data_IF_624880315185
#
_entry.id   IF_624880315185
#
_cell.length_a   1.000
_cell.length_b   1.000
_cell.length_c   1.000
_cell.angle_alpha   90.00
_cell.angle_beta   90.00
_cell.angle_gamma   90.00
#
_symmetry.space_group_name_H-M   'P 1'
#
loop_
_entity.id
_entity.type
_entity.pdbx_description
1 polymer ?
#
# COMPACT_ATOMS: atom_id res chain seq x y z
N UNK A 1 -0.07 5.05 -4.60
CA UNK A 1 0.41 5.86 -4.77
C UNK A 1 0.89 6.87 -2.81
N UNK A 2 -0.03 5.94 -2.62
CA UNK A 2 0.01 5.88 -0.83
C UNK A 2 -0.85 7.66 -0.27
N UNK A 3 -2.08 7.63 -1.10
CA UNK A 3 -3.05 8.54 -0.43
C UNK A 3 -4.09 7.75 0.49
N UNK A 4 -4.27 8.74 1.18
CA UNK A 4 -5.45 8.68 1.66
C UNK A 4 -6.14 9.40 1.64
N UNK A 5 -8.18 9.09 1.10
CA UNK A 5 -8.81 9.01 0.84
C UNK A 5 -9.81 9.96 1.82
N UNK A 6 -9.75 11.46 1.28
CA UNK A 6 -10.86 12.55 2.25
C UNK A 6 -12.44 11.83 2.34
N UNK A 7 -12.96 12.42 3.30
CA UNK A 7 -14.18 11.83 3.46
C UNK A 7 -14.91 12.10 2.37
N UNK A 8 -14.70 13.69 1.79
CA UNK A 8 -15.43 14.28 0.53
C UNK A 8 -15.26 13.51 -0.54
N UNK A 9 -13.98 12.72 -0.73
CA UNK A 9 -13.85 12.36 -1.73
C UNK A 9 -14.54 11.09 -1.99
N UNK A 10 -14.83 10.36 -0.43
CA UNK A 10 -15.59 9.19 -0.21
C UNK A 10 -16.96 9.83 -0.63
N UNK A 11 -17.34 10.27 0.31
CA UNK A 11 -18.74 10.87 0.15
C UNK A 11 -19.35 10.69 -1.56
N UNK A 12 -18.42 11.70 -2.61
CA UNK A 12 -18.41 11.81 -3.78
C UNK A 12 -18.30 10.40 -4.18
N UNK A 13 -17.66 9.68 -4.23
CA UNK A 13 -17.86 7.94 -4.96
C UNK A 13 -19.23 7.91 -4.60
N UNK A 14 -19.54 7.49 -3.39
CA UNK A 14 -20.62 6.88 -2.80
C UNK A 14 -21.70 7.85 -3.69
N UNK A 15 -21.88 8.78 -3.63
CA UNK A 15 -22.95 9.01 -4.43
C UNK A 15 -23.02 8.75 -5.77
N UNK A 16 -21.92 8.75 -6.34
CA UNK A 16 -21.48 8.11 -7.81
C UNK A 16 -22.26 6.33 -8.00
N UNK A 17 -22.09 6.08 -6.64
CA UNK A 17 -22.28 4.63 -6.54
C UNK A 17 -23.80 4.86 -6.70
N UNK A 18 -24.12 5.20 -5.73
CA UNK A 18 -25.95 5.83 -5.90
C UNK A 18 -26.52 6.20 -6.72
N UNK A 19 -26.48 6.74 -7.55
CA UNK A 19 -26.65 6.94 -8.66
C UNK A 19 -26.84 6.11 -10.06
N UNK A 20 -25.62 5.34 -10.09
CA UNK A 20 -25.72 4.28 -10.89
C UNK A 20 -26.16 2.59 -10.28
N UNK A 21 -26.64 2.72 -9.50
CA UNK A 21 -26.82 1.68 -8.69
C UNK A 21 -25.61 0.54 -8.13
N UNK A 22 -24.45 0.80 -8.33
CA UNK A 22 -23.41 0.67 -8.28
C UNK A 22 -22.64 -0.20 -6.77
N UNK A 23 -22.62 -1.57 -7.15
CA UNK A 23 -21.67 -2.25 -5.74
C UNK A 23 -20.26 -1.41 -5.45
N UNK A 24 -19.77 -1.28 -3.81
CA UNK A 24 -18.58 -0.88 -3.40
C UNK A 24 -17.76 -2.19 -2.63
N UNK A 25 -16.48 -2.44 -3.38
CA UNK A 25 -15.49 -3.14 -2.60
C UNK A 25 -14.41 -2.02 -2.13
N UNK A 26 -14.42 -2.11 -1.26
CA UNK A 26 -13.71 -1.02 -0.08
C UNK A 26 -12.22 -1.71 0.43
N UNK A 27 -11.26 -1.94 -0.10
CA UNK A 27 -9.81 -2.65 0.41
C UNK A 27 -9.36 -1.49 1.38
N UNK A 28 -9.31 -1.72 2.87
CA UNK A 28 -9.11 -1.06 3.93
C UNK A 28 -7.64 -1.42 3.88
N UNK A 29 -7.38 -2.83 3.80
CA UNK A 29 -6.31 -3.53 4.03
C UNK A 29 -5.11 -2.49 4.79
N UNK A 30 -4.49 -1.34 4.44
CA UNK A 30 -3.75 -0.41 4.49
C UNK A 30 -3.76 0.54 5.67
N UNK A 31 -5.58 0.62 6.75
CA UNK A 31 -6.22 1.72 7.15
C UNK A 31 -5.19 1.80 8.12
N UNK A 32 -4.12 0.62 8.85
CA UNK A 32 -4.00 1.05 10.12
C UNK A 32 -2.26 1.70 9.70
N UNK A 33 -1.84 2.03 8.39
CA UNK A 33 -0.70 1.86 8.15
C UNK A 33 -0.65 3.72 7.89
N UNK A 34 -1.46 4.36 8.79
CA UNK A 34 -1.30 6.22 8.41
C UNK A 34 -0.61 6.64 8.67
N UNK A 35 -0.03 7.46 8.16
CA UNK A 35 1.24 8.76 8.49
C UNK A 35 1.14 9.38 9.38
N UNK A 36 1.34 10.39 10.30
CA UNK A 36 1.31 11.03 11.23
C UNK A 36 0.77 12.21 10.35
N UNK A 37 0.01 12.78 11.54
CA UNK A 37 -1.21 13.82 11.12
C UNK A 37 -1.90 13.65 9.82
N UNK A 38 -2.52 12.27 9.30
CA UNK A 38 -3.04 12.45 8.50
C UNK A 38 -4.02 11.35 9.13
N UNK A 39 -5.62 11.75 8.67
CA UNK A 39 -6.86 10.61 9.44
C UNK A 39 -7.24 10.25 8.40
N UNK A 40 -7.20 8.76 8.63
CA UNK A 40 -8.50 7.97 7.69
C UNK A 40 -9.30 7.78 8.37
N UNK A 41 -10.48 7.46 7.36
CA UNK A 41 -11.83 7.50 7.72
C UNK A 41 -12.35 6.46 6.62
N UNK A 42 -12.81 5.56 7.66
CA UNK A 42 -13.50 3.96 7.10
C UNK A 42 -14.65 4.79 6.32
N UNK A 43 -15.09 4.02 5.05
CA UNK A 43 -15.89 4.27 4.16
C UNK A 43 -17.56 3.95 4.90
N UNK A 44 -17.64 2.82 5.78
CA UNK A 44 -18.90 3.31 6.61
C UNK A 44 -19.10 3.80 7.29
N UNK A 45 -18.12 4.55 8.25
CA UNK A 45 -18.66 5.97 8.88
C UNK A 45 -18.76 6.86 7.93
N UNK A 46 -19.00 6.92 6.76
CA UNK A 46 -19.05 7.80 5.59
C UNK A 46 -20.78 7.74 4.71
N UNK A 47 -21.19 6.70 4.73
CA UNK A 47 -22.55 6.23 4.26
C UNK A 47 -22.95 5.34 4.82
N UNK A 48 -23.26 4.68 5.75
CA UNK A 48 -23.73 3.50 6.76
C UNK A 48 -25.21 3.60 6.13
N UNK A 49 -26.15 4.35 5.59
CA UNK A 49 -27.12 4.11 4.67
C UNK A 49 -27.03 3.60 3.69
N UNK A 50 -25.73 2.98 3.16
CA UNK A 50 -25.31 2.88 1.87
C UNK A 50 -24.48 1.28 1.75
N UNK A 51 -24.07 0.71 3.36
CA UNK A 51 -23.95 -0.49 3.81
C UNK A 51 -24.28 -1.62 3.24
N UNK A 52 -25.71 -1.95 2.84
CA UNK A 52 -25.78 -2.43 1.96
C UNK A 52 -25.08 -2.85 0.64
N UNK A 53 -25.11 -2.00 -0.13
CA UNK A 53 -23.95 -2.23 -1.32
C UNK A 53 -22.45 -1.73 -1.28
N UNK A 54 -22.25 -1.95 0.38
CA UNK A 54 -20.37 -1.81 0.34
C UNK A 54 -20.43 -3.07 1.03
N UNK A 55 -18.71 -3.27 1.10
CA UNK A 55 -18.01 -4.26 0.48
C UNK A 55 -16.71 -3.99 1.31
N UNK A 56 -16.12 -4.41 2.88
CA UNK A 56 -15.14 -4.09 3.42
C UNK A 56 -13.95 -5.02 3.31
N UNK A 57 -12.97 -5.21 2.90
CA UNK A 57 -11.94 -5.62 3.23
C UNK A 57 -10.52 -5.34 4.38
N UNK A 58 -10.18 -6.19 5.46
CA UNK A 58 -9.42 -5.67 5.57
C UNK A 58 -8.42 -6.87 6.28
N UNK A 59 -7.11 -6.96 6.80
CA UNK A 59 -6.43 -7.76 7.04
C UNK A 59 -5.10 -7.61 8.47
N UNK A 60 -4.86 -8.41 9.10
CA UNK A 60 -3.51 -7.74 9.56
C UNK A 60 -2.47 -8.37 9.10
N UNK A 61 -2.38 -8.40 7.73
CA UNK A 61 -1.31 -9.13 6.83
C UNK A 61 0.07 -8.07 6.53
N UNK A 62 -0.97 -6.69 6.17
CA UNK A 62 0.27 -5.59 5.85
C UNK A 62 0.37 -4.95 7.52
N UNK A 63 -0.58 -4.97 8.79
CA UNK A 63 -0.23 -4.13 9.40
C UNK A 63 0.63 -4.69 10.25
N UNK A 64 0.64 -6.37 10.49
CA UNK A 64 1.64 -6.84 11.40
C UNK A 64 2.34 -7.97 10.45
N UNK A 65 2.74 -7.66 9.79
CA UNK A 65 3.21 -8.67 8.18
C UNK A 65 3.10 -10.06 8.91
N UNK A 66 1.52 -10.45 9.07
CA UNK A 66 0.85 -11.85 8.76
C UNK A 66 0.54 -11.87 7.47
N UNK A 67 1.02 -11.72 6.32
CA UNK A 67 0.45 -12.23 5.11
C UNK A 67 0.91 -13.69 4.91
N UNK A 68 1.76 -14.35 5.49
CA UNK A 68 1.58 -15.82 5.91
C UNK A 68 0.65 -16.85 6.39
N UNK A 69 -0.19 -15.88 7.13
CA UNK A 69 -1.45 -16.41 7.75
C UNK A 69 -2.38 -16.97 7.18
N UNK A 70 -2.69 -16.33 5.82
CA UNK A 70 -3.83 -16.28 4.77
C UNK A 70 -5.35 -15.71 5.65
N UNK A 71 -5.51 -14.81 6.55
CA UNK A 71 -6.26 -14.53 7.43
C UNK A 71 -6.89 -13.26 7.37
N UNK A 72 -7.96 -13.28 6.56
CA UNK A 72 -8.80 -11.77 6.25
C UNK A 72 -10.44 -11.58 6.62
N UNK A 73 -10.65 -10.49 7.31
CA UNK A 73 -12.11 -9.89 7.79
C UNK A 73 -12.46 -9.23 6.21
N UNK A 74 -13.55 -10.05 6.29
CA UNK A 74 -14.69 -9.49 4.87
C UNK A 74 -16.01 -9.16 5.24
N UNK A 75 -15.98 -7.77 5.50
CA UNK A 75 -17.14 -7.02 6.09
C UNK A 75 -18.60 -7.39 5.29
N UNK A 76 -19.55 -7.92 5.33
CA UNK A 76 -20.87 -7.86 4.58
C UNK A 76 -21.81 -7.50 5.51
N UNK A 77 -22.61 -6.21 4.64
CA UNK A 77 -23.77 -5.76 6.03
C UNK A 77 -25.30 -6.56 4.91
N UNK A 78 -24.98 -6.46 4.09
CA UNK A 78 -26.28 -6.91 3.32
C UNK A 78 -26.97 -8.61 3.33
N UNK A 79 -27.11 -9.31 3.77
CA UNK A 79 -27.62 -10.57 4.27
C UNK A 79 -27.38 -11.87 3.48
N UNK A 80 -28.17 -11.34 2.13
CA UNK A 80 -28.31 -12.00 0.68
C UNK A 80 -26.93 -12.42 0.33
N UNK A 81 -26.37 -11.23 0.08
CA UNK A 81 -24.81 -11.33 -0.40
C UNK A 81 -23.76 -11.89 0.95
N UNK A 82 -23.78 -12.08 1.70
CA UNK A 82 -23.56 -12.54 2.68
C UNK A 82 -23.47 -13.60 2.65
N UNK A 83 -24.77 -14.46 2.67
CA UNK A 83 -24.96 -15.95 2.33
C UNK A 83 -24.15 -16.79 1.47
N UNK A 84 -24.54 -15.65 0.04
CA UNK A 84 -23.85 -16.24 -1.00
C UNK A 84 -22.40 -16.37 -0.91
N UNK A 85 -21.77 -15.38 -0.01
CA UNK A 85 -20.46 -15.31 -0.01
C UNK A 85 -20.35 -17.02 0.72
N UNK A 86 -21.08 -17.37 2.06
CA UNK A 86 -20.49 -18.21 2.97
C UNK A 86 -21.18 -19.48 1.65
N UNK A 87 -22.55 -19.29 1.12
CA UNK A 87 -22.26 -20.42 0.32
C UNK A 87 -21.73 -20.90 -0.80
N UNK A 88 -20.54 -19.72 -1.63
CA UNK A 88 -19.79 -19.58 -2.60
C UNK A 88 -18.36 -20.69 -1.83
N UNK A 89 -17.93 -19.58 -0.67
CA UNK A 89 -16.37 -19.77 -0.32
C UNK A 89 -16.85 -21.14 0.42
N UNK A 90 -17.47 -21.67 1.09
CA UNK A 90 -17.28 -23.17 2.33
C UNK A 90 -18.23 -24.46 1.23
N UNK A 91 -18.90 -23.59 0.29
CA UNK A 91 -19.57 -25.23 -0.53
C UNK A 91 -18.74 -25.29 -1.58
N UNK A 92 -18.24 -23.97 -2.25
CA UNK A 92 -17.94 -24.37 -3.86
C UNK A 92 -16.03 -24.92 -3.47
N UNK A 93 -15.38 -23.81 -2.71
CA UNK A 93 -14.44 -23.69 -2.29
C UNK A 93 -13.45 -24.60 -1.48
N UNK A 94 -14.68 -25.09 -0.38
CA UNK A 94 -14.12 -25.74 0.97
C UNK A 94 -13.40 -25.05 1.60
N UNK A 95 -13.64 -23.47 1.71
CA UNK A 95 -12.80 -22.73 2.30
C UNK A 95 -13.56 -22.28 3.86
N UNK A 96 -13.49 -22.69 4.96
CA UNK A 96 -14.59 -22.49 6.11
C UNK A 96 -14.06 -22.01 6.86
N UNK A 97 -13.03 -21.46 6.96
CA UNK A 97 -12.52 -19.80 7.73
C UNK A 97 -11.26 -19.78 7.96
N UNK A 98 -10.46 -19.29 8.34
CA UNK A 98 -9.41 -18.84 9.32
C UNK A 98 -9.04 -19.97 9.78
N UNK A 99 -7.39 -20.50 9.31
CA UNK A 99 -6.31 -21.50 10.20
C UNK A 99 -6.52 -20.82 11.83
N UNK A 100 -6.53 -22.16 12.46
CA UNK A 100 -6.12 -21.67 14.29
C UNK A 100 -5.37 -20.56 14.09
N UNK A 101 -3.76 -21.06 13.55
CA UNK A 101 -2.92 -20.16 13.79
C UNK A 101 -2.88 -18.41 13.03
N UNK A 102 -3.99 -18.29 12.19
CA UNK A 102 -4.15 -17.32 12.06
C UNK A 102 -5.23 -16.25 12.60
N UNK A 103 -6.25 -17.17 13.13
CA UNK A 103 -6.91 -16.57 13.89
C UNK A 103 -6.61 -16.21 15.25
N UNK A 104 -5.68 -16.78 16.21
CA UNK A 104 -4.82 -16.69 17.24
C UNK A 104 -3.81 -15.48 17.07
N UNK A 105 -3.34 -15.74 16.13
CA UNK A 105 -2.27 -14.09 15.36
C UNK A 105 -3.09 -13.19 15.46
N UNK A 106 -4.00 -12.91 14.63
CA UNK A 106 -4.88 -11.75 14.42
C UNK A 106 -5.46 -11.32 15.11
N UNK A 107 -5.75 -12.35 16.59
CA UNK A 107 -6.16 -11.62 17.65
C UNK A 107 -5.56 -10.89 18.64
N UNK A 108 -4.07 -11.66 18.44
CA UNK A 108 -3.31 -11.44 19.52
C UNK A 108 -2.68 -9.55 18.78
N UNK A 109 -2.45 -9.97 17.47
CA UNK A 109 -2.10 -8.69 17.04
C UNK A 109 -3.27 -7.64 17.31
N UNK A 110 -4.31 -7.35 17.31
CA UNK A 110 -5.05 -6.20 17.24
C UNK A 110 -5.38 -6.15 18.96
N UNK A 111 -5.54 -7.28 20.01
CA UNK A 111 -5.32 -6.86 21.11
C UNK A 111 -4.11 -6.14 21.72
N UNK A 112 -2.48 -6.45 21.35
CA UNK A 112 -1.66 -6.53 22.11
C UNK A 112 -0.40 -5.42 21.32
N UNK A 113 -0.89 -5.35 19.75
CA UNK A 113 0.15 -5.10 19.27
C UNK A 113 0.18 -3.53 18.92
N UNK A 114 -0.66 -2.86 19.82
CA UNK A 114 -0.48 -1.37 19.37
C UNK A 114 0.62 -1.11 19.70
N UNK A 115 1.41 -1.26 20.84
CA UNK A 115 2.77 -0.32 20.94
C UNK A 115 3.59 -0.88 20.09
N UNK A 116 3.69 -2.03 19.32
CA UNK A 116 4.49 -2.06 18.14
C UNK A 116 4.22 -1.70 17.61
N UNK A 117 3.28 -1.42 16.89
CA UNK A 117 2.52 -0.92 15.27
C UNK A 117 3.08 0.74 15.34
N UNK A 118 2.75 1.39 16.73
CA UNK A 118 3.00 2.73 16.68
C UNK A 118 4.45 3.23 16.61
N UNK A 119 5.08 2.40 17.41
CA UNK A 119 7.25 2.53 16.98
C UNK A 119 7.22 2.27 15.59
N UNK A 120 6.63 0.84 14.81
CA UNK A 120 6.33 0.53 13.10
C UNK A 120 6.32 2.19 12.32
N UNK A 121 5.47 2.87 12.91
CA UNK A 121 4.89 3.71 11.92
C UNK A 121 5.90 4.90 12.19
N UNK A 122 6.40 5.32 13.19
CA UNK A 122 7.68 5.95 13.54
C UNK A 122 8.73 5.49 12.83
N UNK A 123 9.20 4.30 12.85
CA UNK A 123 10.18 3.89 12.05
C UNK A 123 10.27 4.16 10.23
N UNK A 124 8.99 3.59 10.03
CA UNK A 124 8.73 3.88 8.33
C UNK A 124 8.57 5.65 7.96
N UNK A 125 8.10 6.90 9.34
CA UNK A 125 8.24 7.92 9.49
C UNK A 125 9.53 7.94 9.08
N UNK A 126 10.66 7.44 9.42
CA UNK A 126 12.11 7.72 8.87
C UNK A 126 12.26 6.93 8.27
N UNK A 127 12.02 6.05 7.39
CA UNK A 127 12.37 5.72 6.44
C UNK A 127 12.19 6.48 4.90
N UNK A 128 11.39 7.10 5.28
CA UNK A 128 10.15 7.81 3.86
C UNK A 128 11.50 9.36 4.24
N UNK A 129 11.48 9.63 5.39
CA UNK A 129 11.99 11.14 5.18
C UNK A 129 13.73 11.18 4.72
N UNK A 130 14.37 9.65 5.49
CA UNK A 130 15.82 9.15 4.87
C UNK A 130 15.82 9.24 3.30
N UNK A 131 14.65 8.60 2.78
CA UNK A 131 14.91 8.98 1.19
C UNK A 131 14.64 9.99 0.37
N UNK A 132 13.96 11.16 1.13
CA UNK A 132 13.52 11.88 0.64
C UNK A 132 14.94 13.11 0.42
N UNK A 133 15.26 13.31 1.83
CA UNK A 133 16.85 13.71 2.26
C UNK A 133 17.30 13.24 1.19
N UNK A 134 17.89 11.72 0.28
CA UNK A 134 18.52 11.58 0.17
C UNK A 134 18.58 11.79 -1.75
N UNK A 135 17.46 12.12 -1.99
CA UNK A 135 17.30 12.48 -3.24
C UNK A 135 17.34 13.41 -3.67
N UNK A 136 16.57 14.65 -2.90
CA UNK A 136 17.39 16.00 -3.07
C UNK A 136 18.68 16.54 -2.72
N UNK A 137 19.70 15.73 -1.92
CA UNK A 137 20.94 15.93 -1.70
C UNK A 137 21.72 15.00 -3.01
N UNK A 138 21.30 13.95 -3.85
CA UNK A 138 22.15 12.97 -4.41
C UNK A 138 21.29 13.11 -6.03
N UNK A 139 20.21 12.97 -5.94
CA UNK A 139 19.41 12.78 -7.25
C UNK A 139 18.39 13.98 -7.43
N UNK A 140 19.04 15.36 -7.91
CA UNK A 140 18.27 16.27 -7.23
C UNK A 140 17.04 16.31 -8.28
N UNK A 141 16.80 15.77 -9.52
CA UNK A 141 15.55 15.39 -10.34
C UNK A 141 14.75 14.51 -10.10
N UNK A 142 15.30 13.12 -9.31
CA UNK A 142 14.27 12.44 -8.69
C UNK A 142 13.22 12.97 -7.36
N UNK A 143 11.71 12.52 -7.37
CA UNK A 143 11.26 13.23 -6.56
C UNK A 143 10.17 11.74 -5.90
N UNK A 144 10.08 12.01 -4.55
CA UNK A 144 9.51 11.37 -3.76
C UNK A 144 8.03 11.55 -3.71
N UNK A 145 7.06 10.83 -4.29
CA UNK A 145 5.63 10.99 -3.97
C UNK A 145 5.69 11.17 -2.88
N UNK A 146 4.72 12.28 -2.22
CA UNK A 146 4.44 12.41 -0.76
C UNK A 146 2.77 11.96 -0.62
N UNK A 147 3.16 10.28 0.56
CA UNK A 147 2.02 8.96 0.80
C UNK A 147 1.92 9.42 2.10
N UNK A 148 0.62 9.29 2.20
CA UNK A 148 -0.56 9.71 3.37
C UNK A 148 -0.20 8.45 4.71
N UNK A 149 -0.26 7.15 3.75
CA UNK A 149 -0.48 6.29 4.20
C UNK A 149 0.62 5.14 3.56
N UNK A 150 0.58 3.79 4.05
CA UNK A 150 1.32 2.18 3.99
C UNK A 150 2.90 2.59 3.97
N UNK A 151 3.58 1.07 3.84
CA UNK A 151 4.61 1.14 3.15
C UNK A 151 5.40 1.53 2.16
N UNK A 152 4.86 1.83 0.83
CA UNK A 152 4.94 1.74 -0.51
C UNK A 152 5.50 3.01 -0.64
N UNK A 153 6.85 3.14 -0.75
CA UNK A 153 7.41 4.66 -1.50
C UNK A 153 7.54 4.34 -2.92
N UNK A 154 7.12 6.00 -3.39
CA UNK A 154 6.60 5.98 -5.22
C UNK A 154 8.09 6.94 -5.65
N UNK A 155 8.60 6.47 -6.30
CA UNK A 155 9.59 7.36 -6.79
C UNK A 155 9.36 7.66 -8.02
N UNK A 156 8.88 9.20 -8.41
CA UNK A 156 9.53 9.95 -9.92
C UNK A 156 10.91 10.07 -10.10
N UNK A 157 11.15 9.05 -11.46
CA UNK A 157 12.65 9.46 -11.71
C UNK A 157 12.69 10.02 -13.35
N UNK A 158 11.48 10.18 -13.55
CA UNK A 158 11.54 11.00 -14.96
C UNK A 158 12.24 12.01 -15.08
N UNK A 159 12.93 12.83 -14.49
CA UNK A 159 13.95 13.70 -14.42
C UNK A 159 15.27 13.24 -14.86
N UNK A 160 14.83 12.20 -15.39
CA UNK A 160 16.43 11.12 -15.56
C UNK A 160 16.38 10.52 -17.13
N UNK A 161 15.03 9.70 -16.78
CA UNK A 161 14.50 8.80 -18.24
C UNK A 161 13.28 9.11 -18.65
N UNK A 162 12.78 10.29 -18.60
CA UNK A 162 12.19 10.57 -19.57
C UNK A 162 11.01 9.27 -20.27
N UNK A 163 10.28 8.62 -18.99
CA UNK A 163 9.49 7.91 -19.41
C UNK A 163 9.79 6.30 -20.03
N UNK A 164 11.38 6.54 -20.37
CA UNK A 164 11.73 5.10 -20.76
C UNK A 164 11.71 3.91 -19.68
N UNK A 165 10.76 3.37 -19.91
CA UNK A 165 11.04 2.27 -18.76
C UNK A 165 12.32 1.22 -19.16
N UNK A 166 12.39 0.93 -20.21
CA UNK A 166 13.52 0.26 -20.25
C UNK A 166 14.77 0.45 -19.55
N UNK A 167 15.37 1.69 -20.32
CA UNK A 167 16.02 2.34 -19.75
C UNK A 167 16.44 2.40 -18.15
N UNK A 168 15.18 2.75 -17.93
CA UNK A 168 14.95 3.01 -16.08
C UNK A 168 15.25 1.27 -15.39
N UNK A 169 15.07 0.16 -16.10
CA UNK A 169 14.53 -1.74 -15.65
C UNK A 169 16.04 -1.90 -15.70
N UNK A 170 16.99 -1.41 -16.91
CA UNK A 170 18.30 -1.92 -17.12
C UNK A 170 19.46 -1.25 -15.86
N UNK A 171 18.78 0.36 -15.65
CA UNK A 171 19.52 1.28 -14.89
C UNK A 171 19.19 0.51 -13.61
N UNK A 172 17.85 0.23 -12.76
CA UNK A 172 17.90 -0.85 -11.48
C UNK A 172 18.36 -2.14 -11.97
N UNK A 173 18.17 -3.19 -12.17
CA UNK A 173 18.01 -4.08 -12.35
C UNK A 173 19.49 -4.65 -12.63
N UNK A 174 20.39 -3.84 -13.91
CA UNK A 174 21.43 -4.51 -14.15
C UNK A 174 22.55 -3.82 -13.47
N UNK A 175 22.10 -2.18 -13.64
CA UNK A 175 23.26 -1.63 -13.12
C UNK A 175 23.38 -1.17 -11.76
N UNK A 176 22.43 -0.92 -10.42
CA UNK A 176 22.22 -0.79 -9.60
C UNK A 176 22.36 -2.27 -8.96
N UNK A 177 21.17 -3.26 -9.41
CA UNK A 177 21.37 -4.51 -9.40
C UNK A 177 20.53 -4.53 -7.98
N UNK A 178 19.28 -3.86 -8.12
CA UNK A 178 18.46 -3.46 -6.97
C UNK A 178 16.82 -4.03 -7.56
N UNK A 179 16.34 -4.70 -7.31
CA UNK A 179 14.98 -5.32 -7.86
C UNK A 179 13.74 -4.47 -6.83
N UNK A 180 13.28 -3.41 -7.77
CA UNK A 180 12.06 -2.87 -7.38
C UNK A 180 10.95 -3.16 -7.45
N UNK A 181 9.70 -2.49 -7.45
CA UNK A 181 8.64 -2.72 -8.41
C UNK A 181 8.34 -1.86 -9.47
N UNK A 182 8.81 -1.96 -10.92
CA UNK A 182 8.51 -1.21 -12.09
C UNK A 182 7.25 -0.94 -12.19
N UNK A 183 7.48 0.76 -12.46
CA UNK A 183 5.85 1.36 -12.03
C UNK A 183 5.24 1.41 -13.28
N UNK A 184 5.84 1.17 -14.38
CA UNK A 184 4.66 0.70 -15.90
C UNK A 184 4.05 -0.57 -15.64
N UNK A 185 4.23 -1.48 -14.85
CA UNK A 185 3.23 -2.61 -14.38
C UNK A 185 2.10 -2.07 -13.82
N UNK A 186 1.97 -0.82 -13.32
CA UNK A 186 0.63 -0.15 -12.94
C UNK A 186 -0.49 0.21 -13.43
N UNK A 187 0.20 0.57 -14.57
CA UNK A 187 -0.20 1.61 -16.16
C UNK A 187 0.05 2.67 -16.78
N UNK A 188 0.04 3.21 -17.64
CA UNK A 188 0.80 3.98 -18.53
C UNK A 188 1.38 5.22 -17.60
N UNK A 189 0.93 5.40 -16.87
CA UNK A 189 1.16 6.82 -15.91
C UNK A 189 2.42 6.44 -14.93
N UNK A 190 2.39 5.32 -14.56
CA UNK A 190 3.39 4.65 -13.75
C UNK A 190 4.84 4.79 -14.91
N UNK A 191 5.06 4.84 -16.08
CA UNK A 191 6.06 4.94 -16.80
C UNK A 191 7.06 5.98 -16.11
N UNK A 192 8.77 5.47 -15.89
CA UNK A 192 9.57 6.10 -15.24
C UNK A 192 9.32 6.62 -13.91
N UNK A 193 8.49 5.50 -13.14
CA UNK A 193 8.55 5.69 -11.44
C UNK A 193 9.72 4.02 -11.18
N UNK A 194 9.47 4.14 -9.65
CA UNK A 194 9.80 2.39 -9.30
C UNK A 194 8.96 2.89 -8.01
N UNK A 195 8.33 1.91 -7.17
CA UNK A 195 8.48 1.67 -5.88
C UNK A 195 8.72 1.02 -4.91
N UNK A 196 9.07 1.38 -4.19
CA UNK A 196 10.57 1.11 -3.38
C UNK A 196 9.33 0.65 -1.67
N UNK A 197 9.58 -0.49 -1.38
CA UNK A 197 8.75 -1.18 -0.31
C UNK A 197 9.77 -0.54 0.95
N UNK A 198 9.57 0.53 2.16
CA UNK A 198 10.40 0.84 3.04
C UNK A 198 10.38 0.23 4.28
N UNK A 199 9.14 -0.94 4.45
CA UNK A 199 9.15 -1.74 5.84
C UNK A 199 10.42 -2.64 5.60
N UNK A 200 11.36 -2.08 5.47
CA UNK A 200 12.97 -2.90 5.41
C UNK A 200 13.39 -2.32 6.84
N UNK A 201 15.04 -2.61 7.07
CA UNK A 201 16.32 -2.39 7.89
C UNK A 201 16.26 -1.23 7.06
N UNK A 202 16.61 0.11 8.06
CA UNK A 202 17.42 1.51 7.30
C UNK A 202 18.34 1.55 6.28
N UNK A 203 19.13 0.16 7.27
CA UNK A 203 20.45 -0.26 6.56
C UNK A 203 20.43 -1.17 5.13
N UNK A 204 19.37 -1.69 4.62
CA UNK A 204 18.92 -1.77 3.09
C UNK A 204 18.37 -0.84 2.67
N UNK A 205 17.92 0.57 3.30
CA UNK A 205 17.28 1.22 2.18
C UNK A 205 18.44 2.01 2.17
N UNK A 206 19.14 2.17 3.34
CA UNK A 206 20.95 3.34 2.68
C UNK A 206 21.49 2.47 1.78
N UNK A 207 21.36 1.19 1.53
CA UNK A 207 21.92 0.39 0.63
C UNK A 207 21.55 0.06 -0.86
N UNK A 208 20.49 0.67 -0.99
CA UNK A 208 19.39 0.34 -2.05
C UNK A 208 19.69 1.86 -2.52
N UNK A 209 19.44 2.95 -1.85
CA UNK A 209 19.85 4.36 -2.24
C UNK A 209 21.18 4.04 -2.78
N UNK A 210 21.83 4.15 -2.32
CA UNK A 210 23.52 3.89 -2.47
C UNK A 210 23.56 3.42 -3.93
N UNK A 211 23.70 2.34 -4.34
CA UNK A 211 23.27 1.39 -5.31
C UNK A 211 22.96 2.31 -6.82
N UNK A 212 21.66 2.93 -6.81
CA UNK A 212 20.96 3.46 -7.59
C UNK A 212 21.75 4.53 -7.65
N UNK A 213 22.16 5.60 -6.73
CA UNK A 213 23.52 6.58 -7.05
C UNK A 213 24.47 6.45 -7.85
N UNK A 214 24.92 5.30 -7.17
CA UNK A 214 26.66 5.07 -8.08
C UNK A 214 25.91 4.84 -9.63
N UNK A 215 25.21 3.90 -9.99
CA UNK A 215 24.81 3.62 -11.00
C UNK A 215 24.40 4.65 -11.72
N UNK A 216 23.63 5.83 -11.58
CA UNK A 216 22.98 7.09 -12.20
C UNK A 216 24.48 7.63 -12.22
N UNK A 217 25.41 8.00 -11.40
CA UNK A 217 27.02 8.12 -11.47
C UNK A 217 27.71 8.03 -12.70
N UNK A 218 27.41 6.51 -12.82
CA UNK A 218 27.93 5.80 -13.73
C UNK A 218 27.67 5.87 -15.08
N UNK A 219 26.73 6.04 -15.72
CA UNK A 219 25.88 6.71 -16.31
C UNK A 219 25.62 7.97 -16.67
N UNK A 220 26.62 8.45 -15.98
CA UNK A 220 26.62 9.96 -16.55
C UNK A 220 24.89 10.88 -16.13
N UNK A 221 24.40 10.56 -15.62
CA UNK A 221 22.94 11.21 -15.58
C UNK A 221 22.83 12.73 -14.00
N UNK A 222 23.62 12.19 -13.59
CA UNK A 222 24.03 13.19 -11.87
C UNK A 222 25.21 14.06 -12.19
#
# INVERSE_FOLDING_TARGET
TGRVWTEDELKKTVEICKKYDKWIICDEIHCDLIRRGVTFTPIMNVAPEYADRIVVCTAPSKTFNLAGMKTSNIVIHNKELQKKWKDYVNGSLSMDGASALGMTAMIAAYTEGEEWLEQLKDYLDGNFAYIDEYLKKYLPKAHLVKAEGTYLAWLDLNGYVDRDEKKLEELMQKKAKVALDEGYIFGEEGRGFERINVASPRSVIEECMNRIRTAFEEEKLV
#
